data_IF_902936259602
#
_entry.id   IF_902936259602
#
_cell.length_a   1.000
_cell.length_b   1.000
_cell.length_c   1.000
_cell.angle_alpha   90.00
_cell.angle_beta   90.00
_cell.angle_gamma   90.00
#
_symmetry.space_group_name_H-M   'P 1'
#
loop_
_entity.id
_entity.type
_entity.pdbx_description
1 polymer ?
#
# COMPACT_ATOMS: atom_id res chain seq x y z
N UNK A 1 -1.57 15.51 -9.05
CA UNK A 1 -3.19 15.60 -9.30
C UNK A 1 -3.52 16.69 -7.65
N UNK A 2 -4.42 17.21 -8.12
CA UNK A 2 -4.89 18.01 -6.74
C UNK A 2 -5.36 17.49 -5.38
N UNK A 3 -5.01 17.43 -4.47
CA UNK A 3 -5.55 16.48 -3.12
C UNK A 3 -6.51 17.12 -2.52
N UNK A 4 -7.10 18.35 -2.71
CA UNK A 4 -8.07 19.79 -2.24
C UNK A 4 -9.47 18.78 -2.94
N UNK A 5 -9.48 18.66 -3.76
CA UNK A 5 -10.18 18.38 -4.69
C UNK A 5 -10.48 17.08 -5.43
N UNK A 6 -10.22 15.67 -4.37
CA UNK A 6 -10.12 14.37 -4.50
C UNK A 6 -11.29 13.94 -3.42
N UNK A 7 -11.53 12.75 -4.01
CA UNK A 7 -12.12 11.59 -3.00
C UNK A 7 -11.58 10.74 -3.21
N UNK A 8 -11.16 10.40 -1.94
CA UNK A 8 -9.98 9.16 -1.78
C UNK A 8 -10.44 7.98 -0.82
N UNK A 9 -10.42 6.44 -1.13
CA UNK A 9 -10.08 5.42 -0.58
C UNK A 9 -9.30 5.34 0.00
N UNK A 10 -9.03 5.12 1.61
CA UNK A 10 -7.82 4.24 2.06
C UNK A 10 -8.08 3.18 3.13
N UNK A 11 -7.57 1.74 1.97
CA UNK A 11 -7.87 -0.08 2.43
C UNK A 11 -7.19 0.06 3.85
N UNK A 12 -7.81 -0.21 4.74
CA UNK A 12 -6.87 -0.85 5.83
C UNK A 12 -6.90 0.42 7.36
N UNK A 13 -7.43 1.81 6.80
CA UNK A 13 -7.55 2.76 7.44
C UNK A 13 -7.81 3.10 8.97
N UNK A 14 -8.16 2.26 9.35
CA UNK A 14 -8.70 2.05 11.08
C UNK A 14 -7.43 2.14 12.39
N UNK A 15 -5.91 2.12 11.65
CA UNK A 15 -5.05 2.23 11.96
C UNK A 15 -3.79 2.19 11.61
N UNK A 16 -2.10 2.32 12.26
CA UNK A 16 -1.00 2.44 12.02
C UNK A 16 -1.10 3.38 10.83
N UNK A 17 -0.07 3.31 9.58
CA UNK A 17 -0.39 4.15 8.54
C UNK A 17 -1.40 4.16 7.55
N UNK A 18 -2.27 3.92 8.02
CA UNK A 18 -3.67 3.89 7.46
C UNK A 18 -4.45 4.70 7.54
N UNK A 19 -4.85 5.16 9.12
CA UNK A 19 -5.19 5.92 10.04
C UNK A 19 -4.51 7.44 9.84
N UNK A 20 -2.87 7.18 9.57
CA UNK A 20 -2.11 8.62 9.02
C UNK A 20 -2.39 8.77 7.76
N UNK A 21 -2.32 8.13 6.83
CA UNK A 21 -3.50 8.82 5.05
C UNK A 21 -4.17 8.81 5.19
N UNK A 22 -5.69 8.56 6.02
CA UNK A 22 -7.01 9.58 6.13
C UNK A 22 -6.50 10.74 6.41
N UNK A 23 -6.43 10.75 7.66
CA UNK A 23 -5.40 12.39 8.92
C UNK A 23 -5.23 12.97 7.47
N UNK A 24 -4.70 12.96 6.75
CA UNK A 24 -3.22 13.73 5.81
C UNK A 24 -4.10 14.21 4.54
N UNK A 25 -4.92 13.11 4.39
CA UNK A 25 -6.11 13.81 3.41
C UNK A 25 -7.28 14.47 3.55
N UNK A 26 -7.65 14.39 4.79
CA UNK A 26 -8.72 15.25 5.14
C UNK A 26 -7.95 16.40 5.60
N UNK A 27 -7.26 16.31 6.41
CA UNK A 27 -6.27 18.01 6.63
C UNK A 27 -5.71 18.88 5.65
N UNK A 28 -5.92 18.19 4.16
CA UNK A 28 -5.57 18.78 2.30
C UNK A 28 -7.05 19.02 2.07
N UNK A 29 -8.24 19.00 2.44
CA UNK A 29 -9.41 19.12 2.10
C UNK A 29 -10.47 17.82 1.15
N UNK A 30 -9.37 16.64 1.06
CA UNK A 30 -10.25 15.74 0.39
C UNK A 30 -11.19 14.87 1.00
N UNK A 31 -12.33 14.08 0.23
CA UNK A 31 -13.23 14.14 0.89
C UNK A 31 -12.40 12.07 0.63
N UNK A 32 -12.42 11.38 2.43
CA UNK A 32 -12.12 10.41 2.86
C UNK A 32 -13.03 9.17 3.09
N UNK A 33 -13.17 8.11 2.01
CA UNK A 33 -13.84 6.50 2.71
C UNK A 33 -12.86 6.29 3.38
N UNK A 34 -12.60 5.89 4.50
CA UNK A 34 -11.61 5.02 5.61
C UNK A 34 -12.41 3.75 4.96
N UNK A 35 -11.58 2.86 5.05
CA UNK A 35 -11.94 1.53 4.13
C UNK A 35 -11.27 0.15 5.67
N UNK A 36 -12.48 -0.26 6.34
CA UNK A 36 -11.98 -1.48 7.39
C UNK A 36 -12.93 -2.44 7.30
N UNK A 37 -12.43 -3.71 7.28
CA UNK A 37 -13.55 -4.98 7.57
C UNK A 37 -14.62 -4.64 8.54
N UNK A 38 -14.04 -3.84 9.95
CA UNK A 38 -15.12 -3.45 10.71
C UNK A 38 -14.72 -1.69 10.74
N UNK A 39 -16.16 -1.45 9.94
CA UNK A 39 -16.21 0.17 9.59
C UNK A 39 -16.37 0.78 10.95
N UNK A 40 -17.01 0.25 12.21
CA UNK A 40 -17.10 0.43 13.43
C UNK A 40 -15.39 0.91 14.37
N UNK A 41 -14.66 0.32 13.78
CA UNK A 41 -13.25 0.81 14.08
C UNK A 41 -12.72 1.63 13.38
N UNK A 42 -13.21 2.65 12.74
CA UNK A 42 -13.01 4.19 12.45
C UNK A 42 -13.17 4.86 13.24
N UNK A 43 -12.26 5.37 13.72
CA UNK A 43 -12.12 6.79 15.06
C UNK A 43 -11.34 7.78 14.24
N UNK A 44 -11.81 8.21 13.04
CA UNK A 44 -10.85 9.56 12.89
C UNK A 44 -12.20 10.87 12.32
N UNK A 45 -12.27 12.05 12.61
CA UNK A 45 -13.40 12.88 12.54
C UNK A 45 -13.11 13.11 10.93
N UNK A 46 -14.42 13.28 10.55
CA UNK A 46 -14.50 13.53 9.09
C UNK A 46 -14.28 12.50 8.17
N UNK A 47 -13.91 11.45 8.35
CA UNK A 47 -13.60 10.78 7.47
C UNK A 47 -15.40 9.74 7.50
N UNK A 48 -15.34 9.24 6.36
CA UNK A 48 -16.63 8.01 6.27
C UNK A 48 -16.47 6.71 6.27
N UNK A 49 -16.71 5.95 7.08
CA UNK A 49 -16.75 4.30 7.21
C UNK A 49 -17.15 3.85 6.14
N UNK A 50 -16.48 2.79 5.79
CA UNK A 50 -16.23 1.96 4.73
C UNK A 50 -16.49 0.11 4.93
N UNK A 51 -16.89 -0.38 4.97
CA UNK A 51 -16.85 -1.61 4.97
C UNK A 51 -16.08 -2.32 3.79
N UNK A 52 -15.36 -2.39 3.74
CA UNK A 52 -14.60 -3.26 2.61
C UNK A 52 -13.42 -4.38 3.15
N UNK A 53 -12.89 -6.04 3.09
CA UNK A 53 -12.66 -6.52 3.18
C UNK A 53 -11.42 -6.79 1.51
N UNK A 54 -10.82 -6.40 1.16
CA UNK A 54 -9.72 -6.97 0.34
C UNK A 54 -9.71 -8.11 -0.14
N UNK A 55 -9.66 -9.14 1.04
CA UNK A 55 -9.69 -10.82 0.42
C UNK A 55 -10.58 -11.45 -0.19
N UNK A 56 -11.69 -10.19 -0.06
CA UNK A 56 -13.49 -10.81 -0.69
C UNK A 56 -13.71 -10.07 -1.57
N UNK A 57 -13.75 -10.49 -2.97
CA UNK A 57 -14.21 -9.77 -4.20
C UNK A 57 -15.63 -9.17 -4.02
N UNK A 58 -16.73 -9.32 -3.32
CA UNK A 58 -17.95 -9.25 -3.04
C UNK A 58 -18.07 -8.32 -2.11
N UNK A 59 -16.94 -7.91 -1.45
CA UNK A 59 -16.77 -7.10 -0.30
C UNK A 59 -16.74 -5.33 -1.02
N UNK A 60 -15.53 -5.87 -2.18
CA UNK A 60 -14.50 -4.84 -2.69
C UNK A 60 -15.49 -4.54 -4.00
N UNK A 61 -16.74 -5.22 -4.48
CA UNK A 61 -17.37 -5.09 -5.51
C UNK A 61 -18.66 -3.83 -4.97
N UNK A 62 -19.01 -4.25 -3.74
CA UNK A 62 -19.63 -3.73 -3.11
C UNK A 62 -19.24 -2.26 -2.13
N UNK A 63 -17.82 -2.15 -2.05
CA UNK A 63 -17.39 -0.98 -1.30
C UNK A 63 -16.83 0.19 -2.99
N UNK A 64 -17.20 -1.11 -3.97
CA UNK A 64 -16.55 0.27 -5.11
C UNK A 64 -18.02 1.06 -6.23
N UNK A 65 -19.28 0.17 -5.34
CA UNK A 65 -20.83 0.51 -5.42
C UNK A 65 -21.00 1.81 -5.21
N UNK A 66 -20.28 1.62 -3.56
CA UNK A 66 -20.84 2.39 -2.43
C UNK A 66 -20.09 4.08 -2.19
N UNK A 67 -18.96 3.59 -2.91
CA UNK A 67 -17.51 4.81 -3.18
C UNK A 67 -17.55 5.43 -4.40
N UNK A 68 -18.39 5.30 -5.22
CA UNK A 68 -18.43 5.80 -7.04
C UNK A 68 -18.11 7.09 -7.05
N UNK A 69 -17.58 7.87 -6.42
CA UNK A 69 -16.89 9.32 -6.96
C UNK A 69 -15.70 9.17 -6.33
N UNK A 70 -14.53 7.97 -6.29
CA UNK A 70 -13.70 7.87 -5.27
C UNK A 70 -12.47 8.27 -7.08
N UNK A 71 -11.62 8.93 -6.67
CA UNK A 71 -10.67 9.60 -7.62
C UNK A 71 -8.94 9.17 -7.08
N UNK A 72 -9.03 8.82 -6.04
CA UNK A 72 -7.68 8.40 -4.60
C UNK A 72 -8.14 7.36 -4.64
N UNK A 73 -7.05 5.83 -4.80
CA UNK A 73 -6.94 4.93 -4.44
C UNK A 73 -5.59 4.81 -3.30
N UNK A 74 -5.98 4.54 -2.06
CA UNK A 74 -4.78 3.94 -1.45
C UNK A 74 -5.01 2.59 -1.01
N UNK A 75 -4.10 1.53 -1.44
CA UNK A 75 -4.11 0.37 -1.15
C UNK A 75 -2.52 0.21 -0.07
N UNK A 76 -3.15 0.51 1.06
CA UNK A 76 -2.71 0.64 2.56
C UNK A 76 -2.65 -1.04 3.34
N UNK A 77 -4.13 -1.83 3.13
CA UNK A 77 -4.48 -2.93 3.81
C UNK A 77 -3.02 -4.04 3.42
N UNK A 78 -3.13 -4.77 4.50
CA UNK A 78 -2.04 -5.82 4.03
C UNK A 78 -1.42 -6.21 5.88
N UNK A 79 -0.61 -7.68 5.86
CA UNK A 79 -0.57 -8.56 6.73
C UNK A 79 0.96 -9.04 6.44
N UNK A 80 1.50 -9.00 7.55
CA UNK A 80 2.86 -9.88 7.67
C UNK A 80 2.44 -11.09 8.37
N UNK A 81 3.11 -12.32 8.59
CA UNK A 81 2.66 -13.33 9.84
C UNK A 81 3.72 -13.68 10.17
N UNK A 82 5.36 -13.31 9.37
CA UNK A 82 6.66 -14.09 9.92
C UNK A 82 7.17 -15.65 9.40
N UNK A 83 6.70 -15.92 8.18
CA UNK A 83 6.50 -17.10 7.92
C UNK A 83 7.89 -17.68 7.16
N UNK A 84 8.70 -18.44 8.12
CA UNK A 84 9.82 -18.85 7.36
C UNK A 84 9.20 -20.41 6.29
N UNK A 85 9.64 -19.89 5.23
CA UNK A 85 9.27 -20.66 4.49
C UNK A 85 9.99 -22.00 3.94
N UNK A 86 10.56 -22.67 4.77
CA UNK A 86 11.72 -23.36 4.71
C UNK A 86 11.15 -24.38 6.03
N UNK A 87 10.85 -23.85 6.89
CA UNK A 87 10.41 -24.68 8.57
C UNK A 87 9.08 -24.90 8.88
N UNK A 88 8.45 -23.68 8.20
CA UNK A 88 7.07 -23.41 8.80
C UNK A 88 5.93 -23.70 7.82
N UNK A 89 4.71 -24.00 7.81
CA UNK A 89 3.32 -24.65 6.77
C UNK A 89 3.41 -23.42 6.37
N UNK A 90 2.62 -23.69 4.74
CA UNK A 90 2.40 -22.08 4.06
C UNK A 90 1.51 -21.49 3.86
N UNK A 91 0.79 -21.90 5.03
CA UNK A 91 -0.83 -21.01 5.36
C UNK A 91 -0.71 -19.52 5.52
N UNK A 92 0.68 -18.72 6.27
CA UNK A 92 1.54 -17.79 6.62
C UNK A 92 1.22 -17.19 4.92
N UNK A 93 1.87 -17.53 4.43
CA UNK A 93 2.73 -17.05 3.11
C UNK A 93 1.38 -17.00 1.60
N UNK A 94 0.30 -18.02 2.03
CA UNK A 94 -0.41 -17.84 1.61
C UNK A 94 -1.56 -16.59 1.74
N UNK A 95 -1.76 -16.72 2.87
CA UNK A 95 -2.53 -15.57 3.63
C UNK A 95 -2.05 -14.25 3.43
N UNK A 96 -0.88 -14.32 3.01
CA UNK A 96 0.12 -12.87 2.87
C UNK A 96 -0.21 -12.37 1.10
N UNK A 97 0.12 -13.45 0.31
CA UNK A 97 -0.20 -13.11 -0.97
C UNK A 97 -1.81 -13.21 -1.31
N UNK A 98 -2.35 -13.88 -0.40
CA UNK A 98 -4.35 -13.46 -0.71
C UNK A 98 -4.39 -11.98 -0.30
N UNK A 99 -3.35 -11.53 0.70
CA UNK A 99 -4.17 -10.46 1.22
C UNK A 99 -2.87 -9.09 0.52
N UNK A 100 -2.05 -9.02 0.62
CA UNK A 100 -1.26 -8.08 0.09
C UNK A 100 -0.86 -7.90 -1.54
N UNK A 101 -0.96 -9.15 -2.52
CA UNK A 101 -1.09 -9.44 -3.76
C UNK A 101 -2.70 -9.07 -4.38
N UNK A 102 -3.39 -10.65 -4.10
CA UNK A 102 -4.63 -10.74 -5.00
C UNK A 102 -5.67 -9.89 -4.29
N UNK A 103 -5.76 -9.75 -2.88
CA UNK A 103 -6.71 -8.19 -2.43
C UNK A 103 -5.82 -6.84 -3.27
N UNK A 104 -4.79 -6.55 -2.90
CA UNK A 104 -4.61 -5.50 -3.58
C UNK A 104 -4.95 -4.81 -5.35
N UNK A 105 -4.77 -6.52 -5.56
CA UNK A 105 -5.18 -6.79 -7.34
C UNK A 105 -6.45 -6.10 -7.47
N UNK A 106 -7.31 -6.72 -6.02
CA UNK A 106 -8.63 -6.84 -6.68
C UNK A 106 -9.12 -5.75 -6.40
N UNK A 107 -8.81 -4.69 -5.45
CA UNK A 107 -9.06 -3.30 -5.42
C UNK A 107 -9.07 -2.29 -6.12
N UNK A 108 -7.49 -2.64 -6.37
CA UNK A 108 -7.33 -1.91 -8.57
C UNK A 108 -8.16 -1.77 -9.35
N UNK A 109 -8.54 -3.46 -9.37
CA UNK A 109 -9.82 -3.78 -10.49
C UNK A 109 -10.80 -3.56 -10.64
N UNK A 110 -11.44 -2.95 -9.34
CA UNK A 110 -12.87 -2.69 -9.02
C UNK A 110 -12.69 -1.39 -9.21
N UNK A 111 -11.72 -0.44 -8.57
CA UNK A 111 -11.72 0.80 -8.01
C UNK A 111 -10.97 1.91 -9.85
N UNK A 112 -10.42 0.93 -11.09
CA UNK A 112 -9.98 1.41 -11.82
C UNK A 112 -10.73 1.76 -12.91
N UNK A 113 -11.68 1.55 -12.87
CA UNK A 113 -12.75 1.85 -13.87
C UNK A 113 -13.78 2.90 -12.99
N UNK A 114 -14.20 2.99 -11.71
CA UNK A 114 -14.87 4.25 -11.01
C UNK A 114 -13.38 5.25 -11.14
N UNK A 115 -12.76 5.13 -10.75
CA UNK A 115 -11.35 6.14 -11.32
C UNK A 115 -11.54 6.98 -12.30
N UNK A 116 -11.06 6.40 -13.56
CA UNK A 116 -11.37 6.85 -15.45
C UNK A 116 -12.66 7.21 -15.60
N UNK A 117 -13.95 6.71 -14.48
CA UNK A 117 -15.16 7.20 -15.04
C UNK A 117 -15.39 8.75 -14.50
N UNK A 118 -14.48 8.67 -13.24
CA UNK A 118 -14.68 10.56 -12.81
C UNK A 118 -13.26 11.40 -13.11
N UNK A 119 -13.29 10.74 -14.53
CA UNK A 119 -12.16 11.78 -14.84
C UNK A 119 -10.62 11.88 -14.90
N UNK A 120 -10.30 10.21 -14.34
CA UNK A 120 -8.57 10.12 -14.09
C UNK A 120 -8.28 10.19 -12.55
N UNK A 121 -7.21 9.91 -12.22
CA UNK A 121 -6.93 9.80 -10.61
C UNK A 121 -5.56 9.68 -10.59
N UNK A 122 -5.24 8.69 -9.54
CA UNK A 122 -4.29 8.07 -8.89
C UNK A 122 -4.42 6.99 -8.34
N UNK A 123 -3.38 5.62 -8.01
CA UNK A 123 -3.98 4.90 -7.22
C UNK A 123 -1.98 4.47 -6.41
N UNK A 124 -2.28 4.89 -5.10
CA UNK A 124 -0.86 4.51 -4.52
C UNK A 124 -1.21 3.44 -3.95
N UNK A 125 -0.11 2.81 -4.31
CA UNK A 125 0.21 1.60 -3.43
C UNK A 125 1.52 0.95 -2.74
N UNK A 126 1.20 0.83 -1.29
CA UNK A 126 1.89 0.27 0.08
C UNK A 126 2.58 -0.79 -0.25
N UNK A 127 4.22 -0.43 -0.62
CA UNK A 127 4.57 -1.67 -0.95
C UNK A 127 5.98 -1.98 0.49
N UNK A 128 6.89 -2.18 0.09
CA UNK A 128 8.15 -2.45 1.78
C UNK A 128 9.62 -2.03 0.54
N UNK A 129 10.50 -1.99 1.33
CA UNK A 129 11.58 -1.74 0.72
C UNK A 129 12.02 -3.69 0.84
N UNK A 130 11.20 -4.30 1.54
CA UNK A 130 11.31 -5.81 1.19
C UNK A 130 10.94 -6.81 -0.03
N UNK A 131 10.01 -5.81 -1.02
CA UNK A 131 9.92 -6.09 -2.52
C UNK A 131 10.90 -6.55 -3.13
N UNK A 132 12.32 -5.56 -2.69
CA UNK A 132 13.33 -5.76 -3.19
C UNK A 132 14.64 -6.51 -2.92
N UNK A 133 14.17 -7.16 -1.78
CA UNK A 133 15.46 -8.22 -0.76
C UNK A 133 14.76 -8.84 0.15
N UNK A 134 14.90 -10.05 0.06
CA UNK A 134 14.26 -11.08 1.50
C UNK A 134 14.82 -11.70 2.74
N UNK A 135 14.40 -11.47 3.69
CA UNK A 135 14.79 -11.78 4.70
C UNK A 135 14.22 -12.97 5.29
N UNK A 136 14.88 -13.78 6.25
CA UNK A 136 14.56 -14.88 7.03
C UNK A 136 13.58 -14.65 7.74
N UNK A 137 12.54 -15.58 7.99
CA UNK A 137 11.80 -15.41 9.39
C UNK A 137 10.47 -14.31 8.74
N UNK A 138 10.80 -13.88 6.98
CA UNK A 138 9.45 -12.57 6.63
C UNK A 138 9.69 -12.95 5.28
N UNK A 139 10.25 -14.28 4.62
CA UNK A 139 10.28 -14.68 3.28
C UNK A 139 8.82 -14.68 2.80
N UNK A 140 7.69 -15.44 3.46
CA UNK A 140 6.48 -14.93 2.71
C UNK A 140 5.90 -13.88 2.23
N UNK A 141 6.42 -12.64 3.45
CA UNK A 141 6.01 -11.22 3.51
C UNK A 141 6.63 -10.58 1.99
N UNK A 142 7.79 -11.06 2.01
CA UNK A 142 8.82 -10.53 1.01
C UNK A 142 8.50 -11.29 -0.31
N UNK A 143 8.22 -12.09 -0.61
CA UNK A 143 7.62 -12.98 -1.48
C UNK A 143 5.90 -12.17 -2.24
N UNK A 144 5.21 -12.15 -1.47
CA UNK A 144 4.24 -11.05 -1.70
C UNK A 144 4.39 -9.64 -2.07
N UNK A 145 5.25 -8.71 -1.14
CA UNK A 145 5.53 -7.75 -1.48
C UNK A 145 6.42 -7.70 -3.19
N UNK A 146 6.67 -8.59 -3.43
CA UNK A 146 7.56 -8.53 -4.65
C UNK A 146 6.70 -8.69 -5.73
N UNK A 147 5.85 -9.70 -5.22
CA UNK A 147 4.50 -10.08 -6.22
C UNK A 147 3.51 -8.69 -6.40
N UNK A 148 3.15 -8.18 -5.56
CA UNK A 148 3.08 -6.55 -5.55
C UNK A 148 3.81 -5.67 -6.18
N UNK A 149 5.48 -5.52 -6.08
CA UNK A 149 5.53 -4.33 -6.62
C UNK A 149 5.82 -4.75 -8.39
N UNK A 150 6.05 -6.11 -8.44
CA UNK A 150 5.75 -6.33 -9.91
C UNK A 150 3.95 -5.91 -10.88
N UNK A 151 3.34 -6.33 -10.12
CA UNK A 151 1.76 -6.49 -10.01
C UNK A 151 1.56 -4.48 -10.43
N UNK A 152 2.30 -3.72 -9.36
CA UNK A 152 1.67 -2.01 -9.64
C UNK A 152 2.94 -1.70 -11.01
N UNK A 153 3.73 -2.10 -10.93
CA UNK A 153 4.29 -2.05 -12.57
C UNK A 153 3.59 -2.07 -13.92
N UNK A 154 2.96 -3.67 -13.56
CA UNK A 154 2.24 -3.84 -14.82
C UNK A 154 0.99 -3.15 -15.05
N UNK A 155 0.21 -2.59 -14.10
CA UNK A 155 -0.93 -1.77 -13.79
C UNK A 155 -0.90 -0.18 -14.47
N UNK A 156 0.52 0.17 -14.01
CA UNK A 156 0.70 1.45 -14.07
C UNK A 156 0.93 1.38 -15.56
N UNK A 157 1.09 0.56 -16.62
CA UNK A 157 1.52 0.69 -17.87
C UNK A 157 0.23 0.75 -18.71
N UNK A 158 -0.87 -0.18 -18.00
CA UNK A 158 -1.93 -0.68 -18.62
C UNK A 158 -2.95 0.63 -18.24
N UNK A 159 -2.64 1.40 -16.83
CA UNK A 159 -3.53 2.37 -16.79
C UNK A 159 -3.02 4.11 -16.86
N UNK A 160 -1.96 3.83 -17.82
CA UNK A 160 -1.63 5.27 -17.98
C UNK A 160 -2.02 5.92 -18.88
N UNK A 161 -3.12 5.17 -20.36
CA UNK A 161 -3.66 5.76 -21.06
C UNK A 161 -5.04 6.62 -20.68
N UNK A 162 -5.44 5.92 -19.41
CA UNK A 162 -6.71 6.16 -18.43
C UNK A 162 -6.76 7.51 -17.71
N UNK A 163 -5.47 7.72 -17.87
CA UNK A 163 -5.83 9.03 -17.19
C UNK A 163 -5.25 8.68 -15.86
N UNK A 164 -4.73 7.56 -15.22
CA UNK A 164 -4.83 7.42 -13.97
C UNK A 164 -3.38 6.92 -13.36
N UNK A 165 -2.32 7.68 -12.68
CA UNK A 165 -1.01 7.16 -12.27
C UNK A 165 -0.99 6.91 -10.69
N UNK A 166 0.05 5.80 -11.09
CA UNK A 166 0.23 5.07 -10.13
C UNK A 166 1.29 4.70 -9.68
N UNK A 167 1.48 5.45 -7.93
CA UNK A 167 2.39 5.20 -7.41
C UNK A 167 2.55 4.21 -6.17
N UNK A 168 4.16 3.90 -6.47
CA UNK A 168 4.64 3.20 -5.61
C UNK A 168 5.12 3.72 -4.16
N UNK A 169 4.84 3.22 -3.31
CA UNK A 169 5.12 3.71 -2.04
C UNK A 169 6.29 2.86 -1.07
N UNK A 170 7.54 2.66 -1.43
CA UNK A 170 8.65 1.94 -0.57
C UNK A 170 9.01 2.80 0.91
N UNK A 171 9.03 1.84 1.93
CA UNK A 171 9.35 2.12 3.25
C UNK A 171 9.97 0.95 3.73
N UNK A 172 10.89 1.32 4.71
CA UNK A 172 11.48 0.11 5.69
C UNK A 172 10.72 0.06 6.74
N UNK A 173 11.33 -0.15 8.17
CA UNK A 173 10.42 -0.42 9.43
C UNK A 173 9.79 0.92 9.91
N UNK A 174 8.39 0.65 10.03
CA UNK A 174 7.94 1.98 10.70
C UNK A 174 7.31 1.66 12.06
N UNK A 175 7.41 2.54 13.04
CA UNK A 175 6.62 2.76 14.31
C UNK A 175 4.91 2.37 14.24
N UNK A 176 4.54 1.27 14.17
CA UNK A 176 3.18 0.82 14.01
C UNK A 176 3.41 -0.83 14.59
N UNK A 177 1.68 -1.11 15.13
CA UNK A 177 1.95 -2.37 15.52
C UNK A 177 2.52 -3.56 14.67
N UNK A 178 2.50 -3.49 13.29
CA UNK A 178 3.12 -4.53 12.77
C UNK A 178 4.40 -4.39 12.94
N UNK A 179 5.31 -3.51 13.28
CA UNK A 179 7.08 -3.65 13.34
C UNK A 179 7.05 -3.66 15.45
N UNK A 180 6.30 -4.15 15.56
CA UNK A 180 6.46 -4.39 17.42
C UNK A 180 6.91 -5.19 17.76
N UNK A 181 8.14 -5.17 18.90
CA UNK A 181 9.30 -6.38 18.77
C UNK A 181 10.65 -6.44 17.97
N UNK A 182 10.43 -5.45 16.77
CA UNK A 182 11.38 -5.84 15.59
C UNK A 182 12.50 -4.96 16.04
N UNK A 183 13.93 -4.24 15.89
CA UNK A 183 14.77 -3.70 16.61
C UNK A 183 15.36 -3.04 15.16
N UNK A 184 15.86 -1.65 15.05
CA UNK A 184 16.27 -0.83 13.83
C UNK A 184 15.77 0.47 13.92
N UNK A 185 15.87 1.54 13.36
CA UNK A 185 15.76 2.93 12.95
C UNK A 185 14.06 2.38 12.46
N UNK A 186 12.61 3.25 12.88
CA UNK A 186 11.84 3.53 12.82
C UNK A 186 11.54 4.60 11.90
N UNK A 187 10.51 4.96 11.00
CA UNK A 187 10.12 5.72 10.26
C UNK A 187 9.17 6.01 10.85
N UNK A 188 8.73 7.14 11.62
CA UNK A 188 7.58 7.63 11.58
C UNK A 188 6.44 8.05 10.68
N UNK A 189 4.95 7.25 11.04
CA UNK A 189 4.24 6.82 10.15
C UNK A 189 3.29 7.81 9.71
N UNK A 190 3.06 9.12 10.25
CA UNK A 190 2.57 10.43 9.95
C UNK A 190 3.91 11.08 8.96
N UNK A 191 5.06 11.02 9.06
CA UNK A 191 5.95 11.83 8.00
C UNK A 191 5.92 10.49 6.42
N UNK A 192 5.84 9.54 7.02
CA UNK A 192 5.76 8.51 5.37
C UNK A 192 4.32 8.53 4.71
N UNK A 193 2.98 9.34 5.62
CA UNK A 193 1.76 9.25 5.03
C UNK A 193 1.83 10.46 4.02
N UNK A 194 2.32 11.69 4.54
CA UNK A 194 2.80 13.17 4.21
C UNK A 194 3.35 12.67 2.74
N UNK A 195 4.83 12.27 3.07
CA UNK A 195 5.50 12.11 1.91
C UNK A 195 4.93 11.29 0.53
N UNK A 196 4.20 10.54 1.19
CA UNK A 196 3.55 9.45 0.13
C UNK A 196 2.97 10.27 -0.67
N UNK A 197 1.73 11.10 0.01
CA UNK A 197 0.39 12.05 -0.92
C UNK A 197 1.52 13.28 -1.57
N UNK A 198 2.43 13.74 -1.06
CA UNK A 198 2.99 15.03 -1.92
C UNK A 198 3.92 14.14 -2.89
N UNK A 199 4.29 12.64 -3.26
CA UNK A 199 4.39 12.02 -4.34
C UNK A 199 3.33 11.93 -5.17
N UNK A 200 2.04 11.67 -4.67
CA UNK A 200 0.73 11.36 -5.40
C UNK A 200 0.41 12.35 -6.07
N UNK A 201 0.49 14.13 -5.18
CA UNK A 201 0.08 15.66 -5.82
C UNK A 201 1.24 15.51 -6.74
N UNK A 202 2.31 14.98 -6.78
CA UNK A 202 3.54 15.40 -7.77
C UNK A 202 3.38 13.93 -9.13
N UNK A 203 2.59 13.50 -9.32
CA UNK A 203 2.14 12.62 -9.97
C UNK A 203 3.81 11.41 -9.87
N UNK A 204 4.66 11.43 -8.99
CA UNK A 204 5.48 10.47 -8.87
C UNK A 204 4.94 9.19 -9.10
N UNK A 205 6.14 8.46 -9.76
CA UNK A 205 6.00 6.87 -10.05
C UNK A 205 6.27 5.75 -8.95
N UNK A 206 7.40 6.17 -8.05
CA UNK A 206 7.82 6.02 -6.72
C UNK A 206 8.37 6.79 -5.27
N UNK A 207 7.93 6.43 -4.38
CA UNK A 207 7.78 7.62 -2.95
C UNK A 207 9.30 6.37 -2.47
N UNK A 208 10.34 6.87 -2.28
CA UNK A 208 11.48 6.04 -1.53
C UNK A 208 11.21 6.86 0.15
N UNK A 209 10.68 6.49 0.85
CA UNK A 209 10.33 7.09 1.91
C UNK A 209 10.81 6.84 3.56
N UNK A 210 12.47 6.56 2.97
CA UNK A 210 13.52 6.19 4.62
C UNK A 210 14.83 6.14 3.47
N UNK A 211 16.16 6.58 4.05
CA UNK A 211 17.43 5.89 3.75
C UNK A 211 17.96 4.37 3.55
N UNK A 212 17.41 3.42 3.83
CA UNK A 212 17.01 2.02 3.75
C UNK A 212 16.36 1.85 2.37
N UNK A 213 15.40 2.42 1.90
CA UNK A 213 14.94 2.30 0.91
C UNK A 213 15.48 2.99 -0.55
N UNK A 214 16.16 3.82 -0.03
CA UNK A 214 17.00 4.48 -0.81
C UNK A 214 18.87 3.86 -1.02
N UNK A 215 18.91 3.43 -0.24
CA UNK A 215 20.30 2.30 -0.33
C UNK A 215 20.02 0.94 -1.20
N UNK A 216 18.57 0.49 -0.80
CA UNK A 216 18.13 -1.16 -1.63
C UNK A 216 18.49 -0.92 -2.89
N UNK A 217 17.56 0.18 -3.38
CA UNK A 217 16.99 0.75 -4.42
C UNK A 217 18.54 0.79 -5.37
N UNK A 218 19.19 1.73 -4.71
CA UNK A 218 20.11 2.08 -5.37
C UNK A 218 21.24 0.98 -5.67
N UNK A 219 20.81 -0.10 -4.59
CA UNK A 219 22.02 -1.55 -4.66
C UNK A 219 21.64 -2.31 -5.45
N UNK A 220 20.03 -2.65 -6.20
CA UNK A 220 19.72 -3.39 -7.25
C UNK A 220 20.79 -3.43 -8.31
N UNK A 221 21.01 -3.06 -9.60
CA UNK A 221 21.83 -2.76 -10.61
C UNK A 221 22.92 -3.31 -10.59
N UNK A 222 23.68 -3.35 -9.26
CA UNK A 222 24.95 -3.81 -8.49
C UNK A 222 25.12 -5.63 -8.72
N UNK A 223 23.73 -6.22 -8.40
CA UNK A 223 23.72 -7.68 -8.28
C UNK A 223 23.69 -8.17 -6.60
N UNK A 224 23.28 -9.59 -7.03
CA UNK A 224 22.57 -10.06 -5.95
C UNK A 224 23.89 -9.86 -4.63
N UNK A 225 25.30 -10.18 -4.93
CA UNK A 225 26.15 -9.64 -3.14
C UNK A 225 26.03 -8.45 -2.63
N UNK A 226 25.60 -7.37 -3.30
CA UNK A 226 25.27 -6.14 -3.17
C UNK A 226 24.08 -5.66 -2.14
N UNK A 227 23.05 -6.58 -2.30
CA UNK A 227 22.08 -6.76 -1.36
C UNK A 227 22.10 -7.86 -0.23
N UNK A 228 22.70 -8.82 -0.47
CA UNK A 228 23.21 -9.79 0.35
C UNK A 228 24.64 -9.84 0.99
N UNK A 229 25.38 -9.20 1.38
CA UNK A 229 27.02 -9.17 1.49
C UNK A 229 27.22 -10.44 2.59
N UNK A 230 26.21 -10.27 3.22
CA UNK A 230 26.54 -11.72 4.03
C UNK A 230 26.73 -13.03 3.15
N UNK A 231 27.00 -13.28 1.69
CA UNK A 231 26.19 -14.55 0.89
C UNK A 231 27.78 -14.88 0.94
N UNK A 232 28.36 -16.10 0.96
CA UNK A 232 30.06 -16.29 0.05
C UNK A 232 30.07 -15.78 -1.17
#
# INVERSE_FOLDING_TARGET
>A
MDISSCTALVTGANRGLGSHFTKQLLERGAKVYAGARNPDSIDIDGAIPLAVDITDPASVAAAAKAAGDVTLLVNNAGIATNTNLLTEDLDGARREMDTNYFGTLSAVRAFAPVIEGNGGGGILNVLSVLAWFSLPLTSGYCASKSAAWSMTNAVRVELASRGIVVTALHVGLMNTAMADGLEGAKSNPADVAKLAIDGVAAGSYEVLADDTSRHVQAGLAKGVGAIYPQLP
#
